data_IF_377317788876
#
_entry.id   IF_377317788876
#
_cell.length_a   1.000
_cell.length_b   1.000
_cell.length_c   1.000
_cell.angle_alpha   90.00
_cell.angle_beta   90.00
_cell.angle_gamma   90.00
#
_symmetry.space_group_name_H-M   'P 1'
#
loop_
_entity.id
_entity.type
_entity.pdbx_description
1 polymer ?
#
# COMPACT_ATOMS: atom_id res chain seq x y z
N UNK A 1 45.09 14.43 -36.67
CA UNK A 1 44.60 14.50 -35.49
C UNK A 1 42.88 15.47 -35.25
N UNK A 2 43.18 16.46 -35.53
CA UNK A 2 41.67 17.13 -35.53
C UNK A 2 40.60 17.16 -35.63
N UNK A 3 40.63 16.10 -37.03
CA UNK A 3 39.58 15.53 -37.99
C UNK A 3 39.17 14.25 -37.46
N UNK A 4 39.74 13.31 -37.10
CA UNK A 4 39.52 12.08 -35.99
C UNK A 4 39.25 12.69 -34.91
N UNK A 5 39.20 13.66 -34.03
CA UNK A 5 38.86 13.70 -32.83
C UNK A 5 37.63 14.68 -32.66
N UNK A 6 37.40 15.46 -34.15
CA UNK A 6 35.68 15.48 -34.24
C UNK A 6 35.29 14.49 -34.50
N UNK A 7 35.25 13.63 -35.31
CA UNK A 7 34.73 12.38 -35.68
C UNK A 7 34.19 11.54 -34.00
N UNK A 8 35.00 11.34 -33.21
CA UNK A 8 34.91 10.65 -31.67
C UNK A 8 34.05 11.66 -31.50
N UNK A 9 34.17 13.08 -31.25
CA UNK A 9 33.48 13.79 -30.88
C UNK A 9 31.82 13.87 -31.20
N UNK A 10 31.48 13.89 -32.41
CA UNK A 10 30.08 13.29 -33.36
C UNK A 10 29.80 12.14 -33.12
N UNK A 11 30.55 11.10 -32.87
CA UNK A 11 30.01 10.05 -31.98
C UNK A 11 29.65 9.70 -30.84
N UNK A 12 30.57 10.05 -30.06
CA UNK A 12 30.01 10.35 -28.36
C UNK A 12 28.64 11.12 -28.67
N UNK A 13 28.74 12.52 -29.32
CA UNK A 13 27.30 13.60 -29.03
C UNK A 13 26.36 12.77 -29.61
N UNK A 14 26.42 11.57 -30.78
CA UNK A 14 25.35 11.16 -31.24
C UNK A 14 25.28 9.41 -30.72
N UNK A 15 25.96 8.96 -30.40
CA UNK A 15 25.83 8.04 -29.38
C UNK A 15 24.69 8.44 -28.00
N UNK A 16 25.25 9.81 -27.50
CA UNK A 16 24.37 11.02 -26.43
C UNK A 16 23.03 11.11 -26.96
N UNK A 17 22.71 11.42 -27.84
CA UNK A 17 21.31 11.65 -28.94
C UNK A 17 20.78 10.27 -29.09
N UNK A 18 21.30 9.22 -29.12
CA UNK A 18 20.96 8.44 -29.79
C UNK A 18 20.78 7.07 -28.32
N UNK A 19 21.62 7.37 -27.20
CA UNK A 19 21.17 6.96 -25.45
C UNK A 19 20.49 7.49 -25.21
N UNK A 20 19.50 8.51 -25.59
CA UNK A 20 17.77 8.59 -25.19
C UNK A 20 17.51 7.58 -25.35
N UNK A 21 17.27 6.18 -25.06
CA UNK A 21 16.12 5.08 -25.17
C UNK A 21 15.16 6.15 -25.43
N UNK A 22 14.75 6.25 -26.34
CA UNK A 22 12.96 5.58 -26.70
C UNK A 22 12.56 4.47 -26.31
N UNK A 23 13.11 4.22 -25.08
CA UNK A 23 12.66 3.23 -24.14
C UNK A 23 11.32 4.40 -23.45
N UNK A 24 10.01 4.27 -24.71
CA UNK A 24 9.24 2.95 -24.39
C UNK A 24 9.25 2.18 -23.42
N UNK A 25 9.89 3.05 -22.33
CA UNK A 25 9.39 1.65 -21.49
C UNK A 25 7.42 1.80 -21.32
N UNK A 26 7.24 0.70 -21.94
CA UNK A 26 5.95 -0.11 -21.55
C UNK A 26 5.77 0.03 -19.62
N UNK A 27 6.20 0.94 -19.42
CA UNK A 27 5.52 0.66 -18.25
C UNK A 27 4.45 1.74 -17.99
N UNK A 28 3.38 1.01 -17.06
CA UNK A 28 1.94 1.24 -17.65
C UNK A 28 1.46 2.76 -16.34
N UNK A 29 2.64 3.07 -15.75
CA UNK A 29 2.80 4.58 -15.15
C UNK A 29 2.43 5.57 -16.16
N UNK A 30 1.59 6.32 -16.78
CA UNK A 30 1.56 7.50 -17.61
C UNK A 30 2.07 8.45 -16.19
N UNK A 31 2.71 8.94 -16.43
CA UNK A 31 3.39 10.26 -16.06
C UNK A 31 2.95 11.56 -16.92
N UNK A 32 1.43 11.11 -17.13
CA UNK A 32 1.02 12.45 -17.22
C UNK A 32 0.97 13.69 -16.13
N UNK A 33 1.12 14.71 -16.13
CA UNK A 33 1.14 15.93 -15.49
C UNK A 33 0.18 15.99 -14.18
N UNK A 34 0.68 15.19 -13.40
CA UNK A 34 -0.49 15.51 -11.83
C UNK A 34 -1.68 14.89 -12.14
N UNK A 35 -1.68 13.86 -13.07
CA UNK A 35 -3.63 13.64 -13.18
C UNK A 35 -4.09 12.31 -12.29
N UNK A 36 -4.22 13.41 -11.20
CA UNK A 36 -5.57 12.83 -10.03
C UNK A 36 -6.02 11.64 -10.46
N UNK A 37 -5.67 10.38 -9.84
CA UNK A 37 -6.51 8.93 -10.43
C UNK A 37 -8.29 9.51 -9.94
N UNK A 38 -8.90 8.75 -10.55
CA UNK A 38 -10.49 9.11 -10.44
C UNK A 38 -10.82 8.41 -9.39
N UNK A 39 -10.38 7.62 -8.95
CA UNK A 39 -10.34 7.20 -7.59
C UNK A 39 -9.43 6.87 -7.04
N UNK A 40 -8.90 7.14 -5.76
CA UNK A 40 -7.64 7.06 -4.97
C UNK A 40 -8.12 7.22 -3.16
N UNK A 41 -8.09 5.85 -2.67
CA UNK A 41 -8.57 6.24 -1.53
C UNK A 41 -6.79 6.59 -0.34
N UNK A 42 -6.88 7.06 0.54
CA UNK A 42 -5.64 6.80 1.55
C UNK A 42 -6.02 6.40 2.92
N UNK A 43 -5.61 6.52 3.71
CA UNK A 43 -5.30 6.36 4.91
C UNK A 43 -4.36 7.04 6.37
N UNK A 44 -4.82 7.26 7.02
CA UNK A 44 -3.39 8.16 8.04
C UNK A 44 -3.82 7.67 9.37
N UNK A 45 -3.22 6.81 10.46
CA UNK A 45 -2.13 6.29 9.73
C UNK A 45 -2.36 5.08 8.73
N UNK A 46 -1.01 4.90 7.81
CA UNK A 46 -1.57 3.90 6.48
C UNK A 46 -0.69 2.97 6.35
N UNK A 47 0.01 2.52 7.91
CA UNK A 47 0.93 1.47 7.98
C UNK A 47 0.23 0.53 8.73
N UNK A 48 -0.07 0.90 10.38
CA UNK A 48 -0.21 0.51 11.62
C UNK A 48 -1.23 1.05 12.34
N UNK A 49 -2.62 1.03 12.73
CA UNK A 49 -3.13 1.51 13.60
C UNK A 49 -2.90 1.44 15.14
N UNK A 50 -2.98 -0.05 15.27
CA UNK A 50 -2.80 -0.76 16.47
C UNK A 50 -1.19 -1.33 16.54
N UNK A 51 -0.52 -0.97 17.76
CA UNK A 51 0.60 -1.52 18.29
C UNK A 51 0.53 -1.55 19.84
N UNK A 52 -0.24 -2.80 19.99
CA UNK A 52 -0.40 -2.34 21.73
C UNK A 52 0.16 -3.41 22.17
N UNK A 53 1.38 -3.16 23.41
CA UNK A 53 1.95 -4.36 24.30
C UNK A 53 1.41 -4.44 25.61
N UNK A 54 1.63 -5.76 26.12
CA UNK A 54 1.09 -5.97 27.16
C UNK A 54 -0.68 -5.43 27.38
N UNK A 55 -1.08 -5.61 26.90
CA UNK A 55 -2.58 -5.64 26.67
C UNK A 55 -3.26 -6.88 27.86
N UNK A 56 -4.12 -6.31 28.72
CA UNK A 56 -4.46 -7.55 29.82
C UNK A 56 -5.92 -7.25 29.56
N UNK A 57 -6.96 -8.84 30.49
CA UNK A 57 -8.51 -8.42 30.26
C UNK A 57 -8.45 -7.03 31.13
N UNK A 58 -9.49 -6.45 30.76
CA UNK A 58 -9.94 -5.05 31.15
C UNK A 58 -9.14 -3.69 30.79
N UNK A 59 -8.28 -4.18 29.95
CA UNK A 59 -7.49 -2.78 29.50
C UNK A 59 -8.27 -2.63 27.95
N UNK A 60 -8.01 -1.29 27.50
CA UNK A 60 -8.72 -0.93 26.03
C UNK A 60 -7.57 -0.12 25.66
N UNK A 61 -7.65 0.09 24.52
CA UNK A 61 -7.03 1.10 23.16
C UNK A 61 -7.66 1.98 22.06
N UNK A 62 -7.93 3.20 22.58
CA UNK A 62 -8.17 3.72 21.61
C UNK A 62 -7.65 4.72 20.37
N UNK A 63 -8.04 4.28 19.15
CA UNK A 63 -6.74 4.94 17.92
C UNK A 63 -8.00 5.53 17.05
N UNK A 64 -7.72 6.22 15.95
CA UNK A 64 -8.17 7.41 15.37
C UNK A 64 -7.77 7.29 14.28
N UNK A 65 -8.39 6.78 12.93
CA UNK A 65 -8.52 6.62 11.80
C UNK A 65 -8.68 7.49 10.64
N UNK A 66 -8.07 8.17 9.76
CA UNK A 66 -9.05 9.06 8.72
C UNK A 66 -8.56 8.47 7.72
N UNK A 67 -9.20 8.29 6.83
CA UNK A 67 -10.04 7.94 5.41
C UNK A 67 -10.16 9.09 4.73
N UNK A 68 -9.67 8.91 3.51
CA UNK A 68 -9.16 10.36 2.72
C UNK A 68 -9.52 9.93 1.34
N UNK A 69 -10.27 10.84 0.50
CA UNK A 69 -10.72 10.28 -0.72
C UNK A 69 -9.91 11.50 -1.97
N UNK A 70 -8.57 11.33 -1.95
CA UNK A 70 -7.81 11.32 -2.72
C UNK A 70 -7.84 11.34 -4.35
N UNK A 71 -9.13 11.11 -4.96
CA UNK A 71 -9.51 11.25 -6.04
C UNK A 71 -10.15 12.24 -6.66
N UNK A 72 -10.46 12.22 -8.41
CA UNK A 72 -11.35 13.59 -8.33
C UNK A 72 -12.92 13.00 -8.07
N UNK A 73 -13.20 11.49 -8.56
CA UNK A 73 -14.42 11.53 -8.07
C UNK A 73 -15.27 11.23 -6.97
N UNK A 74 -16.02 11.24 -6.38
CA UNK A 74 -16.96 10.24 -5.27
C UNK A 74 -17.12 9.17 -5.19
N UNK A 75 -16.88 8.28 -4.56
CA UNK A 75 -16.32 7.08 -4.35
C UNK A 75 -17.87 6.69 -2.77
N UNK A 76 -18.21 4.81 -2.85
CA UNK A 76 -18.24 4.47 -1.83
C UNK A 76 -17.29 3.82 -1.12
N UNK A 77 -16.78 3.47 -0.15
CA UNK A 77 -15.79 2.64 0.23
C UNK A 77 -16.68 2.01 1.40
N UNK A 78 -15.62 0.66 1.49
CA UNK A 78 -15.98 -0.86 2.39
C UNK A 78 -14.69 -0.86 3.48
N UNK A 79 -15.00 -1.14 4.50
CA UNK A 79 -14.17 -2.08 5.59
C UNK A 79 -14.60 -3.06 5.82
N UNK A 80 -13.74 -4.31 5.57
CA UNK A 80 -13.27 -5.32 6.10
C UNK A 80 -12.23 -5.54 6.49
N UNK A 81 -11.98 -6.71 7.76
CA UNK A 81 -11.19 -7.32 8.57
C UNK A 81 -10.95 -8.55 8.31
N UNK A 82 -9.99 -8.38 8.61
CA UNK A 82 -9.15 -10.28 7.99
C UNK A 82 -7.79 -11.01 9.44
N UNK A 83 -8.29 -11.82 10.36
CA UNK A 83 -7.28 -12.67 10.97
C UNK A 83 -5.70 -12.80 10.05
N UNK A 84 -4.60 -12.35 10.73
CA UNK A 84 -3.41 -12.84 10.11
C UNK A 84 -2.49 -13.33 10.82
N UNK A 85 -3.13 -13.53 12.51
CA UNK A 85 -2.59 -14.46 13.37
C UNK A 85 -3.32 -15.71 13.96
N UNK A 86 -3.09 -15.43 15.59
CA UNK A 86 -3.76 -16.78 16.03
C UNK A 86 -5.30 -16.54 15.99
N UNK A 87 -6.15 -17.20 16.00
CA UNK A 87 -7.60 -16.94 16.29
C UNK A 87 -8.09 -17.08 17.37
N UNK A 88 -7.46 -17.37 18.52
CA UNK A 88 -7.89 -17.82 19.85
C UNK A 88 -8.19 -16.65 20.72
N UNK A 89 -7.19 -15.36 20.65
CA UNK A 89 -7.52 -14.16 21.05
C UNK A 89 -8.18 -13.15 20.30
N UNK A 90 -8.21 -13.14 18.62
CA UNK A 90 -9.17 -12.99 17.69
C UNK A 90 -10.32 -12.70 17.92
N UNK A 91 -10.73 -14.33 18.24
CA UNK A 91 -11.86 -14.75 18.39
C UNK A 91 -12.96 -14.05 19.62
N UNK A 92 -12.31 -13.56 20.64
CA UNK A 92 -12.79 -12.98 22.52
C UNK A 92 -12.50 -11.62 21.97
N UNK A 93 -11.39 -10.54 21.24
CA UNK A 93 -11.63 -9.31 21.56
C UNK A 93 -12.88 -8.44 20.95
N UNK A 94 -13.15 -7.63 21.29
CA UNK A 94 -14.10 -6.55 21.18
C UNK A 94 -13.43 -5.12 20.41
N UNK A 95 -14.30 -4.63 19.42
CA UNK A 95 -13.80 -3.52 18.74
C UNK A 95 -15.26 -3.18 18.34
N UNK A 96 -15.06 -1.50 18.28
CA UNK A 96 -15.82 -0.67 18.95
C UNK A 96 -15.25 0.27 17.45
N UNK A 97 -16.87 0.87 16.58
CA UNK A 97 -16.42 1.78 15.63
C UNK A 97 -17.06 2.76 15.44
N UNK A 98 -16.47 4.16 15.78
CA UNK A 98 -17.38 5.02 15.79
C UNK A 98 -17.45 6.22 14.62
N UNK A 99 -18.37 7.00 14.06
CA UNK A 99 -17.74 7.64 12.74
C UNK A 99 -18.22 8.93 13.71
N UNK A 100 -18.59 9.91 12.45
CA UNK A 100 -19.17 11.37 13.10
C UNK A 100 -20.19 11.30 12.90
N UNK A 101 -21.12 10.60 12.03
CA UNK A 101 -22.82 9.89 12.58
C UNK A 101 -22.97 8.92 13.61
N UNK A 102 -22.07 8.95 14.21
CA UNK A 102 -22.33 7.81 15.27
C UNK A 102 -21.70 6.22 14.81
N UNK A 103 -22.04 5.16 16.19
CA UNK A 103 -21.74 3.58 16.23
C UNK A 103 -21.68 2.66 14.54
N UNK A 104 -20.62 2.61 14.12
CA UNK A 104 -20.55 1.95 12.71
C UNK A 104 -20.61 0.77 13.06
N UNK A 105 -20.04 -0.26 14.23
CA UNK A 105 -19.98 -1.41 14.80
C UNK A 105 -19.01 -1.45 16.26
N UNK A 106 -19.91 -2.22 16.87
CA UNK A 106 -19.80 -2.78 18.25
C UNK A 106 -20.12 -4.32 18.21
N UNK A 107 -19.20 -4.98 18.63
CA UNK A 107 -18.96 -6.74 18.76
C UNK A 107 -17.96 -7.43 18.80
N UNK A 108 -17.53 -8.30 18.50
CA UNK A 108 -16.03 -9.58 18.22
C UNK A 108 -15.46 -8.98 17.33
N UNK A 109 -14.29 -8.91 17.49
CA UNK A 109 -13.15 -8.35 16.04
C UNK A 109 -13.54 -9.70 14.99
N UNK A 110 -13.92 -11.10 15.60
CA UNK A 110 -14.16 -12.09 14.99
C UNK A 110 -15.34 -11.97 14.12
N UNK A 111 -16.02 -11.24 14.38
CA UNK A 111 -17.76 -11.46 13.47
C UNK A 111 -17.87 -10.36 12.97
N UNK A 112 -16.70 -9.24 13.07
CA UNK A 112 -16.61 -8.21 11.87
C UNK A 112 -15.91 -8.74 10.51
N UNK A 113 -17.00 -9.08 9.45
CA UNK A 113 -16.36 -9.49 8.31
C UNK A 113 -16.45 -8.36 6.89
N UNK A 114 -17.59 -7.60 7.13
CA UNK A 114 -17.68 -6.56 6.37
C UNK A 114 -18.62 -5.44 6.51
N UNK A 115 -18.23 -4.39 6.72
CA UNK A 115 -19.64 -3.19 7.18
C UNK A 115 -20.36 -2.86 5.85
N UNK A 116 -20.91 -2.31 6.03
CA UNK A 116 -22.21 -1.35 4.96
C UNK A 116 -21.00 -0.44 3.98
N UNK A 117 -21.64 -0.31 3.17
CA UNK A 117 -20.40 1.08 2.03
C UNK A 117 -20.78 1.91 2.60
N UNK A 118 -19.90 3.41 2.48
CA UNK A 118 -19.88 4.53 3.31
C UNK A 118 -19.91 5.58 1.87
N UNK A 119 -20.68 6.90 1.81
CA UNK A 119 -19.91 7.55 0.45
C UNK A 119 -19.13 8.32 1.03
N UNK A 120 -18.46 8.84 0.53
CA UNK A 120 -17.44 9.78 0.83
C UNK A 120 -16.97 10.75 -0.88
N UNK A 121 -16.89 11.65 -0.51
CA UNK A 121 -17.05 12.82 -1.69
C UNK A 121 -15.59 12.94 -2.05
N UNK A 122 -15.36 13.42 -3.30
CA UNK A 122 -14.36 14.09 -3.64
C UNK A 122 -13.62 15.24 -3.02
N UNK A 123 -12.26 14.52 -2.63
CA UNK A 123 -10.97 15.47 -1.73
C UNK A 123 -12.10 15.79 0.34
N UNK A 124 -13.03 15.37 0.28
CA UNK A 124 -13.22 15.29 1.73
C UNK A 124 -12.30 14.32 2.44
N UNK A 125 -12.47 13.42 3.56
CA UNK A 125 -12.52 12.78 4.62
C UNK A 125 -13.32 12.41 5.53
N UNK A 126 -12.71 11.23 6.55
CA UNK A 126 -14.01 11.15 7.33
C UNK A 126 -13.08 10.38 8.54
N UNK A 127 -13.26 10.94 10.06
CA UNK A 127 -12.35 9.90 11.11
C UNK A 127 -13.17 8.98 11.60
N UNK A 128 -12.95 7.78 12.03
CA UNK A 128 -12.85 6.62 12.48
C UNK A 128 -12.51 6.99 13.90
N UNK A 129 -13.33 7.37 14.76
CA UNK A 129 -12.40 6.31 15.96
C UNK A 129 -12.78 5.00 16.53
N UNK A 130 -11.76 3.91 16.64
CA UNK A 130 -11.88 2.44 17.06
C UNK A 130 -10.98 2.05 18.46
N UNK A 131 -11.70 1.78 18.74
CA UNK A 131 -11.78 1.45 20.30
C UNK A 131 -11.32 -0.55 20.30
N UNK A 132 -10.00 -1.01 20.42
CA UNK A 132 -10.27 -2.24 20.81
C UNK A 132 -10.19 -2.39 22.15
N UNK A 133 -10.87 -3.21 23.16
CA UNK A 133 -10.94 -3.75 24.77
C UNK A 133 -11.01 -5.44 24.33
N UNK A 134 -10.07 -5.35 25.71
CA UNK A 134 -9.84 -7.40 26.31
C UNK A 134 -11.04 -7.17 27.22
N UNK A 135 -11.39 -8.22 26.76
CA UNK A 135 -12.98 -8.20 28.02
C UNK A 135 -12.28 -8.76 29.35
N UNK A 136 -12.67 -8.54 30.40
CA UNK A 136 -12.43 -8.61 31.50
C UNK A 136 -12.67 -9.80 32.38
N UNK A 137 -13.59 -10.66 31.79
CA UNK A 137 -14.15 -11.85 32.02
C UNK A 137 -12.66 -13.07 31.69
N UNK A 138 -12.53 -12.61 30.49
CA UNK A 138 -10.93 -13.68 29.86
C UNK A 138 -9.72 -13.88 31.05
N UNK A 139 -9.69 -15.42 30.99
CA UNK A 139 -8.94 -15.78 31.81
C UNK A 139 -7.01 -15.57 31.59
N UNK A 140 -6.19 -15.82 32.61
CA UNK A 140 -4.87 -16.14 32.49
C UNK A 140 -4.85 -17.23 30.88
N UNK A 141 -5.68 -17.94 30.53
CA UNK A 141 -4.96 -18.52 29.33
C UNK A 141 -5.18 -17.82 28.20
N UNK A 142 -5.30 -16.51 27.81
CA UNK A 142 -5.57 -15.75 26.94
C UNK A 142 -3.80 -14.65 27.10
N UNK A 143 -3.32 -14.62 28.40
CA UNK A 143 -2.04 -14.26 28.47
C UNK A 143 -0.44 -14.96 27.59
N UNK A 144 -0.12 -14.04 27.20
CA UNK A 144 1.02 -14.26 26.10
C UNK A 144 0.78 -14.22 24.71
N UNK A 145 -0.70 -14.15 24.85
CA UNK A 145 -1.03 -14.18 23.05
C UNK A 145 -0.79 -13.29 22.34
N UNK A 146 -0.91 -13.39 20.84
CA UNK A 146 -0.71 -12.27 20.13
C UNK A 146 -2.09 -11.92 19.10
N UNK A 147 -2.55 -11.08 18.75
CA UNK A 147 -3.75 -11.13 17.13
C UNK A 147 -2.94 -10.19 16.56
N UNK A 148 -2.59 -10.68 15.58
CA UNK A 148 -2.40 -9.68 14.19
C UNK A 148 -3.65 -9.96 13.19
N UNK A 149 -4.23 -8.62 12.93
CA UNK A 149 -4.91 -8.70 12.09
C UNK A 149 -4.81 -7.15 11.12
N UNK A 150 -5.71 -7.47 10.47
CA UNK A 150 -5.46 -6.30 8.42
C UNK A 150 -6.94 -5.86 8.53
N UNK A 151 -7.04 -4.41 8.26
CA UNK A 151 -8.24 -3.83 7.90
C UNK A 151 -8.35 -3.59 6.58
N UNK A 152 -8.95 -3.99 5.76
CA UNK A 152 -8.90 -3.28 3.96
C UNK A 152 -10.11 -2.47 3.67
N UNK A 153 -9.48 -1.62 3.23
CA UNK A 153 -10.78 -0.17 2.35
C UNK A 153 -10.65 -0.34 0.85
N UNK A 154 -11.86 -0.72 0.53
CA UNK A 154 -11.86 -1.03 -0.86
C UNK A 154 -13.01 0.01 -1.04
N UNK A 155 -12.70 1.29 -1.72
CA UNK A 155 -13.20 2.37 -2.96
C UNK A 155 -13.86 2.00 -4.34
N UNK A 156 -14.98 2.36 -4.38
CA UNK A 156 -15.61 1.81 -5.65
C UNK A 156 -16.13 3.58 -6.38
N UNK A 157 -16.44 3.61 -7.74
CA UNK A 157 -16.96 4.95 -8.10
C UNK A 157 -18.96 4.75 -7.28
N UNK A 158 -19.04 5.64 -7.43
CA UNK A 158 -20.55 5.58 -6.64
C UNK A 158 -21.14 5.30 -7.49
N UNK A 159 -21.19 5.37 -9.06
CA UNK A 159 -22.04 5.22 -9.95
C UNK A 159 -21.95 4.15 -10.63
N UNK A 160 -21.27 3.03 -9.27
CA UNK A 160 -20.81 1.52 -9.94
C UNK A 160 -22.35 0.63 -9.87
N UNK A 161 -23.46 0.33 -10.58
CA UNK A 161 -24.61 -0.09 -10.79
C UNK A 161 -23.83 -1.70 -10.15
N UNK A 162 -24.74 -2.45 -9.07
CA UNK A 162 -24.67 -4.10 -8.73
C UNK A 162 -25.04 -4.66 -10.04
N UNK A 163 -23.88 -5.36 -10.41
CA UNK A 163 -24.64 -6.50 -11.02
C UNK A 163 -24.77 -6.44 -12.80
N UNK A 164 -24.03 -7.22 -14.13
CA UNK A 164 -24.37 -8.02 -14.41
C UNK A 164 -23.57 -9.25 -15.25
N UNK A 165 -23.28 -9.97 -14.78
CA UNK A 165 -22.91 -11.41 -15.02
C UNK A 165 -23.57 -11.51 -16.57
N UNK A 166 -22.79 -11.53 -17.58
CA UNK A 166 -22.30 -12.59 -18.48
C UNK A 166 -21.85 -12.21 -19.56
N UNK A 167 -20.75 -12.73 -19.68
CA UNK A 167 -20.25 -12.47 -21.59
C UNK A 167 -19.50 -12.23 -22.20
N UNK A 168 -18.02 -12.78 -22.68
CA UNK A 168 -17.68 -12.29 -23.43
C UNK A 168 -17.53 -10.65 -24.42
N UNK A 169 -16.17 -9.76 -23.98
CA UNK A 169 -15.37 -8.61 -24.41
C UNK A 169 -14.55 -8.35 -24.31
N UNK A 170 -13.01 -8.46 -25.08
CA UNK A 170 -11.85 -8.56 -24.78
C UNK A 170 -12.03 -6.35 -24.63
N UNK A 171 -12.39 -6.19 -23.04
CA UNK A 171 -12.04 -4.47 -22.96
C UNK A 171 -11.08 -4.64 -21.80
N UNK A 172 -10.57 -3.85 -22.20
CA UNK A 172 -9.46 -3.34 -21.27
C UNK A 172 -10.02 -2.44 -19.78
N UNK A 173 -11.29 -2.60 -19.54
CA UNK A 173 -11.87 -1.11 -18.72
C UNK A 173 -10.81 -1.96 -16.98
N UNK A 174 -10.14 -1.12 -16.56
CA UNK A 174 -9.38 -0.78 -15.56
C UNK A 174 -10.92 -0.79 -14.69
N UNK A 175 -11.20 -2.03 -13.62
CA UNK A 175 -12.19 -1.73 -12.73
C UNK A 175 -11.72 -0.72 -11.81
N UNK A 176 -12.37 0.19 -12.04
CA UNK A 176 -11.83 1.49 -10.86
C UNK A 176 -12.17 1.08 -9.29
N UNK A 177 -11.06 0.89 -8.71
CA UNK A 177 -11.39 -0.13 -7.28
C UNK A 177 -9.91 0.77 -7.13
N UNK A 178 -9.88 1.12 -5.51
CA UNK A 178 -8.43 0.75 -5.13
C UNK A 178 -8.64 0.52 -3.42
N UNK A 179 -7.60 -0.30 -2.81
CA UNK A 179 -7.67 -0.21 -2.29
C UNK A 179 -6.57 -0.86 -0.95
N UNK A 180 -6.81 -0.42 -0.22
CA UNK A 180 -5.66 -0.02 1.12
C UNK A 180 -5.74 -0.91 2.02
N UNK A 181 -4.97 -1.05 2.96
CA UNK A 181 -4.79 -1.32 4.17
C UNK A 181 -4.28 -1.44 5.44
N UNK A 182 -4.62 -1.25 6.73
CA UNK A 182 -3.90 -0.99 7.98
C UNK A 182 -4.00 -2.09 8.53
N UNK A 183 -2.45 -2.27 9.55
CA UNK A 183 -2.22 -3.42 10.14
C UNK A 183 -2.81 -3.00 11.58
N UNK A 184 -3.41 -3.97 12.25
CA UNK A 184 -3.19 -3.98 13.74
C UNK A 184 -2.38 -5.19 14.45
N UNK A 185 -1.57 -4.70 15.59
CA UNK A 185 -0.71 -6.14 16.91
C UNK A 185 -1.07 -5.40 17.95
N UNK A 186 -1.67 -6.24 18.50
CA UNK A 186 -2.01 -6.35 19.94
C UNK A 186 -1.84 -7.81 20.48
N UNK A 187 -0.39 -7.46 21.39
CA UNK A 187 0.16 -8.42 22.08
C UNK A 187 -0.59 -8.44 23.87
N UNK A 188 -0.39 -9.56 24.42
CA UNK A 188 -0.25 -9.45 25.97
C UNK A 188 1.03 -10.14 26.51
N UNK A 189 2.68 -9.58 25.98
CA UNK A 189 4.06 -9.61 25.95
C UNK A 189 5.07 -9.17 25.03
N UNK A 190 6.03 -9.42 25.62
CA UNK A 190 7.24 -9.63 24.69
C UNK A 190 7.59 -10.77 23.43
N UNK A 191 6.80 -11.29 22.93
CA UNK A 191 6.58 -12.13 22.19
C UNK A 191 6.77 -11.43 20.82
N UNK A 192 7.75 -11.66 19.97
CA UNK A 192 8.35 -10.99 19.25
C UNK A 192 7.53 -11.41 18.02
N UNK A 193 6.41 -11.51 17.56
CA UNK A 193 5.96 -11.38 16.24
C UNK A 193 6.28 -10.91 15.70
N UNK A 194 6.49 -10.25 14.78
CA UNK A 194 7.39 -9.19 13.69
C UNK A 194 6.18 -8.75 13.42
N UNK A 195 6.69 -7.22 13.54
CA UNK A 195 5.37 -6.81 12.67
C UNK A 195 5.83 -6.50 11.50
N UNK A 196 4.85 -7.19 10.69
CA UNK A 196 4.72 -6.66 9.08
C UNK A 196 5.61 -5.45 8.95
N UNK A 197 6.01 -5.57 8.20
CA UNK A 197 7.81 -4.75 7.87
C UNK A 197 6.99 -3.75 6.19
N UNK A 198 7.24 -2.42 6.02
CA UNK A 198 6.65 -2.34 5.05
C UNK A 198 7.86 -2.45 3.88
N UNK A 199 7.33 -2.94 2.71
CA UNK A 199 7.82 -3.56 1.34
C UNK A 199 8.62 -2.56 1.04
N UNK A 200 9.59 -2.05 1.80
CA UNK A 200 10.74 -1.16 1.46
C UNK A 200 11.98 -1.73 0.56
N UNK A 201 12.18 -3.00 0.39
CA UNK A 201 13.24 -3.69 -0.81
C UNK A 201 13.03 -3.56 -1.98
N UNK A 202 11.76 -3.43 -2.61
CA UNK A 202 11.62 -3.65 -4.11
C UNK A 202 12.06 -2.33 -4.97
N UNK A 203 12.18 -1.12 -3.63
CA UNK A 203 12.37 0.14 -4.63
C UNK A 203 13.95 0.11 -4.72
N UNK A 204 14.53 -0.64 -3.62
CA UNK A 204 16.30 -0.54 -3.52
C UNK A 204 16.56 -0.79 -4.42
N UNK A 205 16.44 -2.47 -5.08
CA UNK A 205 16.51 -3.18 -5.98
C UNK A 205 16.43 -2.33 -7.39
N UNK A 206 15.75 -1.64 -7.38
CA UNK A 206 15.51 -0.71 -8.71
C UNK A 206 16.78 0.02 -9.10
N UNK A 207 17.14 0.71 -8.03
CA UNK A 207 18.29 1.87 -7.76
C UNK A 207 19.42 1.11 -8.24
N UNK A 208 19.51 -0.31 -7.28
CA UNK A 208 21.00 -1.13 -7.46
C UNK A 208 20.90 -1.56 -8.72
N UNK A 209 20.02 -2.16 -9.70
CA UNK A 209 19.92 -2.33 -10.95
C UNK A 209 20.19 -1.39 -11.71
N UNK A 210 19.96 0.10 -11.54
CA UNK A 210 20.24 0.96 -12.71
C UNK A 210 21.83 1.32 -12.24
N UNK A 211 22.59 1.12 -11.00
CA UNK A 211 24.07 1.26 -11.21
C UNK A 211 24.60 -0.15 -11.46
N UNK A 212 24.18 -1.06 -11.52
CA UNK A 212 25.18 -1.99 -11.67
C UNK A 212 24.85 -2.11 -13.57
N UNK A 213 23.96 -1.74 -13.88
CA UNK A 213 23.98 -0.95 -15.49
C UNK A 213 25.50 0.20 -16.12
N UNK A 214 24.98 0.69 -15.42
CA UNK A 214 25.98 1.99 -15.00
C UNK A 214 27.11 1.47 -14.80
N UNK A 215 28.05 0.98 -13.96
CA UNK A 215 29.54 0.19 -14.12
C UNK A 215 29.89 -0.56 -15.02
N UNK A 216 29.04 -1.52 -15.22
CA UNK A 216 29.13 -2.30 -16.71
C UNK A 216 28.95 -1.41 -17.79
N UNK A 217 28.41 -0.60 -18.39
CA UNK A 217 28.64 0.58 -19.43
C UNK A 217 30.20 1.22 -19.34
N UNK A 218 30.77 1.85 -18.26
CA UNK A 218 32.07 2.38 -17.74
C UNK A 218 32.83 1.70 -18.09
N UNK A 219 32.40 0.08 -17.42
CA UNK A 219 34.10 -0.65 -18.03
C UNK A 219 34.21 -1.12 -19.13
N UNK A 220 33.21 -1.39 -20.32
CA UNK A 220 32.82 -1.47 -21.36
C UNK A 220 33.65 -0.34 -22.35
N UNK A 221 33.63 1.04 -22.09
CA UNK A 221 34.42 2.49 -22.74
C UNK A 221 35.62 2.35 -21.94
N UNK A 222 35.51 1.97 -21.03
CA UNK A 222 37.39 2.08 -20.58
C UNK A 222 38.36 0.58 -21.11
N UNK A 223 37.80 -0.38 -21.08
CA UNK A 223 38.43 -1.54 -21.98
C UNK A 223 38.19 -1.14 -23.37
N UNK A 224 37.42 -0.16 -24.11
CA UNK A 224 37.33 0.15 -25.63
C UNK A 224 38.59 1.67 -25.72
N UNK A 225 38.58 2.46 -25.03
CA UNK A 225 39.30 3.48 -25.11
C UNK A 225 40.66 3.00 -24.99
N UNK A 226 40.88 1.87 -23.79
CA UNK A 226 42.46 1.44 -23.69
C UNK A 226 43.25 0.56 -24.84
N UNK A 227 42.10 0.15 -25.93
CA UNK A 227 42.37 -0.34 -27.17
C UNK A 227 42.90 0.04 -28.30
N UNK A 228 41.68 1.26 -28.48
CA UNK A 228 41.79 2.59 -29.22
C UNK A 228 43.31 2.93 -29.35
N UNK A 229 43.84 3.40 -28.01
CA UNK A 229 45.42 4.03 -27.59
C UNK A 229 46.76 3.14 -28.32
N UNK A 230 46.28 1.58 -28.15
CA UNK A 230 47.61 0.56 -28.95
C UNK A 230 47.57 0.27 -30.22
N UNK A 231 46.41 1.24 -30.83
CA UNK A 231 46.47 1.19 -32.52
C UNK A 231 46.92 2.38 -33.40
#
# INVERSE_FOLDING_TARGET
MKRLMLVSLAFVIGFFILHDPLLTMADNSNATINEKAEIAISLSPSDMLFNVNNMKPGDWAPRTLTVMNDGKNDFHYQISITNEGEAKLFNELLIEMEGEEGILYEGKLAELETLPKRFLAANTYEEIDITVRFPEHLGNEFQGLAVLFNMSFVAEAANSTPGTGDSDGEDNSKTDKDVKHVGGKINDGDNTAGSPLPKTATNMFHYLLIGTCLLLAGLIIYIISRRLKKA
#
